data_IF_646606375887
#
_entry.id   IF_646606375887
#
_cell.length_a   1.000
_cell.length_b   1.000
_cell.length_c   1.000
_cell.angle_alpha   90.00
_cell.angle_beta   90.00
_cell.angle_gamma   90.00
#
_symmetry.space_group_name_H-M   'P 1'
#
loop_
_entity.id
_entity.type
_entity.pdbx_description
1 polymer ?
#
# COMPACT_ATOMS: atom_id res chain seq x y z
N UNK A 1 -37.05 -22.95 -9.33
CA UNK A 1 -35.52 -23.39 -9.07
C UNK A 1 -34.66 -22.82 -10.16
N UNK A 2 -35.52 -22.10 -11.26
CA UNK A 2 -34.39 -20.94 -12.14
C UNK A 2 -33.84 -19.82 -11.51
N UNK A 3 -34.86 -19.53 -10.84
CA UNK A 3 -34.35 -17.79 -9.69
C UNK A 3 -33.43 -18.31 -9.08
N UNK A 4 -33.07 -19.49 -7.85
CA UNK A 4 -32.36 -20.09 -7.19
C UNK A 4 -31.11 -19.81 -7.54
N UNK A 5 -31.11 -20.69 -8.64
CA UNK A 5 -29.36 -20.87 -9.23
C UNK A 5 -29.33 -18.80 -10.17
N UNK A 6 -30.32 -18.47 -10.49
CA UNK A 6 -29.66 -16.68 -10.77
C UNK A 6 -29.03 -16.32 -9.38
N UNK A 7 -29.06 -16.18 -8.23
CA UNK A 7 -28.93 -15.83 -6.86
C UNK A 7 -27.57 -16.21 -6.73
N UNK A 8 -27.55 -17.77 -6.78
CA UNK A 8 -26.03 -18.39 -6.56
C UNK A 8 -25.01 -17.84 -7.56
N UNK A 9 -25.57 -17.98 -8.56
CA UNK A 9 -24.54 -17.40 -9.68
C UNK A 9 -23.82 -15.59 -9.43
N UNK A 10 -25.49 -14.80 -8.65
CA UNK A 10 -24.75 -13.33 -8.47
C UNK A 10 -24.46 -13.26 -7.14
N UNK A 11 -24.17 -14.30 -6.23
CA UNK A 11 -23.45 -14.27 -4.78
C UNK A 11 -21.85 -14.59 -5.29
N UNK A 12 -21.81 -15.73 -6.08
CA UNK A 12 -20.39 -16.05 -6.49
C UNK A 12 -19.56 -14.68 -7.48
N UNK A 13 -20.41 -13.88 -8.34
CA UNK A 13 -19.76 -12.86 -8.50
C UNK A 13 -19.32 -11.50 -8.00
N UNK A 14 -20.03 -11.88 -6.26
CA UNK A 14 -20.14 -10.61 -5.84
C UNK A 14 -18.98 -10.93 -5.37
N UNK A 15 -18.20 -11.86 -5.00
CA UNK A 15 -17.61 -12.25 -3.71
C UNK A 15 -15.72 -12.29 -4.50
N UNK A 16 -16.08 -11.98 -5.84
CA UNK A 16 -14.58 -11.79 -6.88
C UNK A 16 -14.13 -10.43 -6.53
N UNK A 17 -14.94 -9.57 -6.33
CA UNK A 17 -14.81 -8.43 -6.25
C UNK A 17 -14.04 -7.99 -5.08
N UNK A 18 -13.62 -8.22 -3.97
CA UNK A 18 -13.15 -7.85 -2.67
C UNK A 18 -11.52 -8.48 -2.85
N UNK A 19 -11.00 -9.09 -4.06
CA UNK A 19 -9.83 -9.74 -3.63
C UNK A 19 -8.82 -8.63 -4.44
N UNK A 20 -9.51 -7.60 -5.52
CA UNK A 20 -8.72 -6.74 -6.18
C UNK A 20 -8.07 -5.34 -5.70
N UNK A 21 -8.53 -5.45 -4.18
CA UNK A 21 -8.49 -3.78 -3.01
C UNK A 21 -7.05 -3.62 -2.98
N UNK A 22 -6.16 -4.17 -3.35
CA UNK A 22 -4.78 -4.16 -2.90
C UNK A 22 -4.11 -3.17 -3.86
N UNK A 23 -3.65 -2.06 -3.94
CA UNK A 23 -2.69 -1.19 -4.53
C UNK A 23 -1.59 -0.92 -4.31
N UNK A 24 -0.82 -0.63 -5.31
CA UNK A 24 0.05 -1.11 -4.76
C UNK A 24 0.92 0.13 -5.06
N UNK A 25 1.41 1.11 -4.06
CA UNK A 25 2.05 2.78 -4.26
C UNK A 25 3.43 2.67 -4.36
N UNK A 26 3.90 3.45 -5.48
CA UNK A 26 5.11 3.29 -5.41
C UNK A 26 5.73 4.87 -5.82
N UNK A 27 6.66 5.02 -5.05
CA UNK A 27 7.15 6.28 -4.96
C UNK A 27 8.75 6.72 -4.44
N UNK A 28 9.18 7.84 -4.16
CA UNK A 28 10.48 8.54 -3.76
C UNK A 28 10.44 8.72 -2.64
N UNK A 29 11.40 9.21 -1.86
CA UNK A 29 11.66 9.73 -0.98
C UNK A 29 12.80 10.99 -0.84
N UNK A 30 12.35 11.89 -1.24
CA UNK A 30 13.50 13.00 -1.14
C UNK A 30 13.34 13.84 0.14
N UNK A 31 14.93 14.42 0.10
CA UNK A 31 15.23 15.39 1.07
C UNK A 31 14.54 16.20 0.61
N UNK A 32 13.97 17.16 1.82
CA UNK A 32 13.28 18.80 1.43
C UNK A 32 14.63 19.96 1.10
N UNK A 33 15.42 19.70 1.78
CA UNK A 33 16.96 20.84 1.36
C UNK A 33 17.58 20.51 -0.08
N UNK A 34 17.85 19.52 -0.52
CA UNK A 34 18.81 19.04 -1.62
C UNK A 34 18.07 18.12 -2.89
N UNK A 35 16.68 18.12 -2.21
CA UNK A 35 16.39 16.81 -3.69
C UNK A 35 17.08 15.51 -3.30
N UNK A 36 18.25 15.44 -2.61
CA UNK A 36 18.65 13.84 -2.85
C UNK A 36 17.44 12.78 -2.26
N UNK A 37 18.06 12.09 -2.58
CA UNK A 37 17.28 10.63 -2.17
C UNK A 37 17.47 9.75 -0.86
N UNK A 38 17.08 9.10 0.12
CA UNK A 38 17.26 8.95 1.16
C UNK A 38 16.61 7.74 1.36
N UNK A 39 18.08 7.25 1.60
CA UNK A 39 18.13 5.56 1.69
C UNK A 39 17.88 4.77 3.14
N UNK A 40 17.37 4.14 3.66
CA UNK A 40 17.27 3.39 4.77
C UNK A 40 15.63 3.84 5.52
N UNK A 41 15.12 4.86 5.02
CA UNK A 41 13.92 5.44 5.64
C UNK A 41 12.53 4.08 5.78
N UNK A 42 12.15 3.79 6.43
CA UNK A 42 10.82 3.11 6.74
C UNK A 42 9.81 3.91 6.35
N UNK A 43 8.83 3.26 5.53
CA UNK A 43 7.62 3.98 4.98
C UNK A 43 6.15 3.21 5.57
N UNK A 44 5.88 4.01 6.65
CA UNK A 44 4.45 2.74 6.76
C UNK A 44 3.14 3.32 6.67
N UNK A 45 2.12 2.70 6.28
CA UNK A 45 1.00 2.75 6.58
C UNK A 45 0.15 3.19 7.11
N UNK A 46 -0.33 4.43 7.38
CA UNK A 46 -1.46 4.87 8.58
C UNK A 46 -2.11 3.61 8.61
N UNK A 47 -2.13 3.68 9.94
CA UNK A 47 -3.46 3.02 10.82
C UNK A 47 -3.09 1.01 10.31
N UNK A 48 -1.87 0.63 10.38
CA UNK A 48 -1.58 -0.70 9.48
C UNK A 48 -0.41 -0.89 10.15
N UNK A 49 0.11 -2.25 10.15
CA UNK A 49 1.46 -2.28 10.49
C UNK A 49 2.23 -2.84 9.50
N UNK A 50 1.56 -2.26 8.54
CA UNK A 50 2.52 -2.84 6.84
C UNK A 50 3.00 -1.20 6.63
N UNK A 51 4.86 -1.79 6.70
CA UNK A 51 5.79 -0.63 6.34
C UNK A 51 6.80 -1.28 4.88
N UNK A 52 7.49 -0.43 4.62
CA UNK A 52 8.23 -0.95 3.62
C UNK A 52 9.65 -0.18 3.53
N UNK A 53 11.12 -0.50 3.12
CA UNK A 53 12.04 -0.05 3.61
C UNK A 53 12.55 0.80 1.79
N UNK A 54 12.97 2.31 2.11
CA UNK A 54 13.57 3.00 1.05
C UNK A 54 14.68 1.96 0.41
N UNK A 55 15.04 1.89 -0.79
CA UNK A 55 16.00 1.40 -1.25
C UNK A 55 17.22 2.41 -1.50
N UNK A 56 18.50 2.53 -2.10
CA UNK A 56 19.39 3.13 -2.48
C UNK A 56 19.05 4.43 -2.60
N UNK A 57 17.98 4.00 -3.88
CA UNK A 57 17.80 5.61 -4.99
C UNK A 57 16.01 6.16 -3.99
N UNK A 58 16.18 6.15 -2.54
CA UNK A 58 14.85 6.52 -2.01
C UNK A 58 13.41 6.16 -2.60
N UNK A 59 13.45 4.88 -3.12
CA UNK A 59 12.45 4.36 -3.92
C UNK A 59 11.97 3.40 -3.28
N UNK A 60 10.68 3.68 -2.66
CA UNK A 60 9.89 2.39 -2.03
C UNK A 60 8.63 1.77 -2.78
N UNK A 61 8.12 0.69 -2.68
CA UNK A 61 6.94 0.13 -3.05
C UNK A 61 6.46 -0.26 -1.84
N UNK A 62 4.95 -0.32 -1.70
CA UNK A 62 3.76 -0.94 -0.88
C UNK A 62 2.73 -1.25 -1.88
N UNK A 63 2.58 -2.14 -0.99
CA UNK A 63 0.87 -2.75 -1.18
C UNK A 63 0.12 -2.39 -0.16
N UNK A 64 -0.94 -1.38 -0.42
CA UNK A 64 -1.75 -0.84 0.53
C UNK A 64 -3.25 -1.40 0.47
N UNK A 65 -3.74 -1.98 1.10
CA UNK A 65 -5.47 -2.55 1.11
C UNK A 65 -6.49 -1.68 0.79
N UNK A 66 -6.20 -0.34 0.77
CA UNK A 66 -7.34 0.72 0.32
C UNK A 66 -6.77 2.25 0.37
N UNK A 67 -7.80 3.48 -0.04
CA UNK A 67 -6.88 4.27 0.14
C UNK A 67 -6.59 5.11 0.68
N UNK A 68 -6.02 4.62 2.06
CA UNK A 68 -5.22 5.16 2.91
C UNK A 68 -4.22 5.79 2.58
N UNK A 69 -4.08 6.84 3.18
CA UNK A 69 -2.86 7.70 2.46
C UNK A 69 -1.79 7.27 3.42
N UNK A 70 -0.99 6.90 2.65
CA UNK A 70 0.72 6.76 2.86
C UNK A 70 1.27 7.67 3.89
N UNK A 71 1.19 7.51 5.00
CA UNK A 71 2.21 8.84 5.74
C UNK A 71 2.68 8.05 7.01
N UNK A 72 3.50 7.32 7.46
CA UNK A 72 4.44 7.73 8.59
C UNK A 72 6.00 7.26 8.09
N UNK A 73 6.62 7.81 7.65
CA UNK A 73 8.52 8.29 7.38
C UNK A 73 8.74 8.25 8.66
N UNK A 74 9.56 7.01 9.00
CA UNK A 74 10.41 6.50 10.40
C UNK A 74 11.78 7.01 10.14
N UNK A 75 12.07 8.23 10.13
CA UNK A 75 13.60 8.09 10.05
C UNK A 75 13.88 6.86 11.14
N UNK A 76 14.75 6.06 11.15
CA UNK A 76 15.49 5.27 12.10
C UNK A 76 16.49 6.15 12.86
N UNK A 77 15.77 6.55 14.09
CA UNK A 77 16.64 7.41 14.68
C UNK A 77 17.28 6.26 15.59
N UNK A 78 18.78 6.30 14.86
CA UNK A 78 19.94 5.84 15.43
C UNK A 78 21.34 6.47 14.78
N UNK A 79 21.44 7.64 15.32
CA UNK A 79 22.61 7.99 16.23
C UNK A 79 22.75 9.63 15.75
#
# INVERSE_FOLDING_TARGET
MRKVTALLVLLLFAGIQVAFAQRTVTGRVTTSTDGSPLPGVTVLVQGTTTGSLTDADGRYSISVPNNQSVFAIFICWLY
#
